data_IF_348507522547
#
_entry.id   IF_348507522547
#
_cell.length_a   1.000
_cell.length_b   1.000
_cell.length_c   1.000
_cell.angle_alpha   90.00
_cell.angle_beta   90.00
_cell.angle_gamma   90.00
#
_symmetry.space_group_name_H-M   'P 1'
#
loop_
_entity.id
_entity.type
_entity.pdbx_description
1 polymer ?
#
# COMPACT_ATOMS: atom_id res chain seq x y z
N UNK A 1 -24.74 69.82 1.58
CA UNK A 1 -23.59 69.87 2.00
C UNK A 1 -23.27 69.05 3.10
N UNK A 2 -22.90 67.69 3.31
CA UNK A 2 -22.42 67.09 2.96
C UNK A 2 -22.60 65.56 2.90
N UNK A 3 -22.08 64.57 2.20
CA UNK A 3 -22.40 62.84 2.81
C UNK A 3 -21.07 62.21 2.34
N UNK A 4 -20.56 61.28 3.21
CA UNK A 4 -19.74 59.93 2.58
C UNK A 4 -18.49 60.28 2.95
N UNK A 5 -17.93 60.34 4.19
CA UNK A 5 -16.87 59.54 4.73
C UNK A 5 -16.97 58.63 6.26
N UNK A 6 -17.19 57.10 5.45
CA UNK A 6 -16.87 55.80 6.45
C UNK A 6 -17.18 54.87 5.68
N UNK A 7 -17.22 54.81 4.42
CA UNK A 7 -16.21 53.32 3.63
C UNK A 7 -14.79 52.92 3.61
N UNK A 8 -13.91 53.98 3.89
CA UNK A 8 -12.52 53.41 4.28
C UNK A 8 -12.04 53.07 4.96
N UNK A 9 -12.58 53.11 6.50
CA UNK A 9 -12.10 52.61 7.98
C UNK A 9 -11.75 50.94 8.25
N UNK A 10 -13.36 50.60 7.89
CA UNK A 10 -13.37 48.81 7.35
C UNK A 10 -12.63 48.33 6.79
N UNK A 11 -12.11 48.71 5.69
CA UNK A 11 -11.43 47.76 4.60
C UNK A 11 -9.74 47.87 5.24
N UNK A 12 -9.50 49.07 6.03
CA UNK A 12 -8.10 49.10 6.42
C UNK A 12 -7.86 47.99 7.80
N UNK A 13 -8.79 47.94 8.18
CA UNK A 13 -8.69 47.12 9.48
C UNK A 13 -8.90 45.74 9.72
N UNK A 14 -9.34 45.33 8.29
CA UNK A 14 -8.82 43.81 7.99
C UNK A 14 -7.57 43.46 7.20
N UNK A 15 -6.67 44.75 7.33
CA UNK A 15 -5.31 44.57 6.74
C UNK A 15 -4.37 44.17 7.57
N UNK A 16 -4.79 44.78 8.90
CA UNK A 16 -3.73 44.88 9.89
C UNK A 16 -3.86 43.49 11.08
N UNK A 17 -5.34 42.78 10.58
CA UNK A 17 -5.85 41.56 11.68
C UNK A 17 -4.45 40.58 11.35
N UNK A 18 -3.29 40.64 11.61
CA UNK A 18 -2.40 39.35 11.64
C UNK A 18 -2.81 37.87 12.07
N UNK A 19 -3.75 38.26 12.79
CA UNK A 19 -4.37 36.82 13.86
C UNK A 19 -4.98 36.16 12.92
N UNK A 20 -5.31 36.22 11.63
CA UNK A 20 -6.31 35.46 10.72
C UNK A 20 -5.36 35.15 9.60
N UNK A 21 -4.27 35.55 9.60
CA UNK A 21 -2.86 35.44 8.61
C UNK A 21 -2.19 33.79 8.50
N UNK A 22 -2.09 33.64 10.10
CA UNK A 22 -1.75 31.80 10.79
C UNK A 22 -2.99 30.60 10.38
N UNK A 23 -4.08 31.47 10.36
CA UNK A 23 -4.83 30.10 10.57
C UNK A 23 -5.17 30.02 8.72
N UNK A 24 -4.82 30.86 7.84
CA UNK A 24 -5.02 30.91 6.67
C UNK A 24 -3.21 30.47 5.99
N UNK A 25 -2.38 30.47 6.18
CA UNK A 25 -1.16 29.85 6.20
C UNK A 25 -1.08 28.16 6.95
N UNK A 26 -1.63 28.07 7.78
CA UNK A 26 -2.26 26.52 8.09
C UNK A 26 -3.39 25.82 7.09
N UNK A 27 -4.33 26.56 6.75
CA UNK A 27 -4.78 25.78 5.68
C UNK A 27 -4.15 25.61 4.66
N UNK A 28 -3.49 26.20 3.80
CA UNK A 28 -2.56 26.31 3.20
C UNK A 28 -1.98 25.14 2.61
N UNK A 29 -1.31 25.17 4.00
CA UNK A 29 0.08 23.81 4.34
C UNK A 29 -1.05 22.12 4.56
N UNK A 30 -2.05 22.50 4.92
CA UNK A 30 -2.34 21.43 5.68
C UNK A 30 -2.98 20.43 4.35
N UNK A 31 -3.61 20.47 3.11
CA UNK A 31 -3.55 19.71 2.08
C UNK A 31 -2.07 18.87 1.49
N UNK A 32 -1.13 19.49 1.67
CA UNK A 32 0.11 19.32 1.52
C UNK A 32 0.44 18.02 2.55
N UNK A 33 0.45 18.54 3.62
CA UNK A 33 0.96 17.98 5.26
C UNK A 33 0.18 15.91 4.86
N UNK A 34 -1.32 16.65 4.61
CA UNK A 34 -2.18 15.47 4.41
C UNK A 34 -1.67 14.65 3.36
N UNK A 35 -1.68 14.72 2.27
CA UNK A 35 -1.17 14.48 1.04
C UNK A 35 0.28 13.53 1.30
N UNK A 36 1.72 14.15 2.13
CA UNK A 36 2.45 13.40 1.93
C UNK A 36 1.92 12.57 3.61
N UNK A 37 1.27 12.58 4.42
CA UNK A 37 0.83 11.77 5.10
C UNK A 37 0.10 10.15 4.97
N UNK A 38 -0.90 10.79 3.43
CA UNK A 38 -1.57 9.69 2.81
C UNK A 38 -0.45 8.87 1.93
N UNK A 39 0.77 9.12 1.68
CA UNK A 39 2.12 8.66 0.69
C UNK A 39 2.56 8.16 1.89
N UNK A 40 2.99 8.56 2.47
CA UNK A 40 3.67 7.62 3.72
C UNK A 40 2.53 6.27 4.37
N UNK A 41 1.52 6.47 3.90
CA UNK A 41 0.94 5.14 4.82
C UNK A 41 0.64 4.48 3.62
N UNK A 42 0.30 4.78 2.56
CA UNK A 42 0.24 4.22 1.24
C UNK A 42 1.76 3.13 1.30
N UNK A 43 3.19 3.91 0.78
CA UNK A 43 4.10 3.54 1.27
C UNK A 43 4.64 2.24 2.27
N UNK A 44 3.83 2.61 3.47
CA UNK A 44 3.84 1.75 4.68
C UNK A 44 3.09 0.50 4.49
N UNK A 45 2.38 0.80 3.66
CA UNK A 45 0.95 -0.38 3.41
C UNK A 45 1.45 -1.44 2.15
N UNK A 46 2.06 -0.78 0.86
CA UNK A 46 2.25 -1.93 0.08
C UNK A 46 3.81 -2.37 0.45
N UNK A 47 4.82 -1.87 1.15
CA UNK A 47 5.65 -2.66 2.22
C UNK A 47 4.89 -3.75 2.94
N UNK A 48 4.11 -3.65 3.71
CA UNK A 48 3.47 -4.51 4.46
C UNK A 48 3.23 -5.72 3.88
N UNK A 49 2.32 -5.49 2.90
CA UNK A 49 1.75 -6.51 1.75
C UNK A 49 2.88 -7.27 0.92
N UNK A 50 4.06 -6.81 0.57
CA UNK A 50 5.30 -7.19 -0.19
C UNK A 50 6.05 -8.33 1.01
N UNK A 51 6.00 -7.88 2.26
CA UNK A 51 6.62 -8.36 3.35
C UNK A 51 5.98 -9.34 3.71
N UNK A 52 4.54 -9.75 3.65
CA UNK A 52 3.72 -10.44 4.15
C UNK A 52 3.14 -11.74 2.80
N UNK A 53 3.68 -11.45 1.81
CA UNK A 53 3.81 -11.90 0.58
C UNK A 53 5.17 -13.08 0.53
N UNK A 54 6.47 -12.71 0.74
CA UNK A 54 6.91 -13.20 1.29
C UNK A 54 7.16 -14.38 2.47
N UNK A 55 6.46 -14.15 3.41
CA UNK A 55 5.81 -14.72 4.70
C UNK A 55 5.79 -15.83 4.15
N UNK A 56 3.96 -16.02 3.51
CA UNK A 56 3.19 -17.27 2.82
C UNK A 56 3.66 -17.40 2.43
N UNK A 57 4.88 -17.13 1.05
CA UNK A 57 5.25 -18.27 -0.22
C UNK A 57 6.43 -18.96 0.70
N UNK A 58 7.12 -18.66 1.89
CA UNK A 58 7.91 -19.52 2.61
C UNK A 58 7.65 -20.40 3.58
N UNK A 59 6.67 -19.76 3.88
CA UNK A 59 5.49 -21.23 4.87
C UNK A 59 5.58 -22.30 4.02
N UNK A 60 4.57 -21.74 2.58
CA UNK A 60 4.21 -22.71 1.89
C UNK A 60 4.78 -23.38 1.40
N UNK A 61 6.17 -22.97 1.06
CA UNK A 61 7.41 -23.51 0.49
C UNK A 61 7.72 -24.95 1.12
N UNK A 62 8.01 -23.98 2.75
CA UNK A 62 8.50 -25.14 3.21
C UNK A 62 7.11 -26.19 4.00
N UNK A 63 6.17 -25.50 3.72
CA UNK A 63 5.13 -26.98 3.86
C UNK A 63 4.93 -28.06 2.97
N UNK A 64 5.20 -27.67 2.16
CA UNK A 64 5.35 -28.85 0.45
C UNK A 64 6.74 -29.81 0.20
N UNK A 65 7.76 -28.58 0.87
CA UNK A 65 9.06 -29.01 1.43
C UNK A 65 9.18 -30.35 2.54
N UNK A 66 8.39 -30.19 3.58
CA UNK A 66 8.37 -31.23 4.11
C UNK A 66 7.46 -32.14 4.19
N UNK A 67 6.69 -32.15 3.10
CA UNK A 67 5.56 -32.93 2.81
C UNK A 67 4.46 -32.82 3.85
N UNK A 68 3.85 -31.86 4.49
CA UNK A 68 2.93 -31.14 5.12
C UNK A 68 1.46 -31.05 4.74
N UNK A 69 1.44 -30.53 3.58
CA UNK A 69 1.07 -30.19 2.69
C UNK A 69 1.22 -30.61 1.08
N UNK A 70 -0.24 -31.14 0.25
CA UNK A 70 0.06 -31.82 -0.91
C UNK A 70 0.45 -30.24 -1.78
N UNK A 71 1.00 -30.62 -3.36
CA UNK A 71 1.18 -29.66 -3.92
C UNK A 71 0.10 -29.00 -4.84
N UNK A 72 -1.15 -29.59 -4.88
CA UNK A 72 -3.13 -30.11 -5.23
C UNK A 72 -3.31 -28.97 -4.18
N UNK A 73 -2.90 -28.81 -2.79
CA UNK A 73 -3.41 -28.18 -1.93
C UNK A 73 -2.84 -27.09 -1.35
N UNK A 74 -1.67 -26.19 -2.07
CA UNK A 74 -0.29 -25.70 -2.03
C UNK A 74 -1.25 -24.25 -2.06
N UNK A 75 -1.44 -24.13 -3.36
CA UNK A 75 -2.31 -22.82 -3.71
C UNK A 75 -3.38 -22.29 -3.20
N UNK A 76 -3.95 -23.13 -2.67
CA UNK A 76 -5.07 -23.06 -1.49
C UNK A 76 -4.73 -22.47 -0.03
N UNK A 77 -3.63 -23.52 0.44
CA UNK A 77 -2.90 -22.74 1.35
C UNK A 77 -2.62 -21.66 1.46
N UNK A 78 -1.64 -21.18 0.58
CA UNK A 78 -0.99 -19.97 0.37
C UNK A 78 -2.31 -18.52 0.27
N UNK A 79 -2.89 -18.86 -0.66
CA UNK A 79 -4.16 -17.77 -0.13
C UNK A 79 -5.18 -17.99 0.85
N UNK A 80 -4.77 -18.95 1.65
CA UNK A 80 -6.05 -18.30 2.76
C UNK A 80 -4.64 -17.78 3.94
N UNK A 81 -3.04 -17.79 3.98
CA UNK A 81 -2.42 -16.84 4.51
C UNK A 81 -2.10 -15.57 3.88
N UNK A 82 -3.35 -15.25 2.68
CA UNK A 82 -3.17 -14.06 2.52
C UNK A 82 -3.94 -13.14 3.48
N UNK A 83 -3.53 -12.11 3.91
CA UNK A 83 -4.66 -10.96 4.52
C UNK A 83 -5.47 -10.80 4.06
N UNK A 84 -5.63 -10.16 2.51
CA UNK A 84 -6.44 -9.35 1.55
C UNK A 84 -6.86 -10.75 0.85
N UNK A 85 -7.37 -11.70 1.42
CA UNK A 85 -8.03 -12.63 -0.05
C UNK A 85 -9.10 -12.42 -0.86
N UNK A 86 -9.75 -11.14 -1.10
CA UNK A 86 -9.95 -10.84 -2.18
C UNK A 86 -9.61 -10.09 -3.18
N UNK A 87 -8.48 -10.08 -3.11
CA UNK A 87 -7.27 -9.23 -4.06
C UNK A 87 -6.59 -10.33 -5.20
N UNK A 88 -6.97 -10.03 -6.41
CA UNK A 88 -6.17 -11.24 -7.50
C UNK A 88 -4.89 -11.21 -7.53
N UNK A 89 -5.04 -11.96 -6.64
CA UNK A 89 -3.36 -12.55 -6.17
C UNK A 89 -2.81 -13.31 -7.54
N UNK A 90 -2.02 -13.45 -8.51
CA UNK A 90 -1.53 -14.70 -9.32
C UNK A 90 -0.65 -15.30 -8.15
N UNK A 91 -0.82 -16.57 -8.03
CA UNK A 91 -0.49 -17.65 -6.93
C UNK A 91 -0.25 -18.56 -8.06
N UNK A 92 0.96 -19.04 -7.65
CA UNK A 92 1.94 -20.43 -8.53
C UNK A 92 2.76 -21.29 -7.57
N UNK A 93 2.73 -22.60 -7.01
CA UNK A 93 3.22 -23.36 -6.57
C UNK A 93 3.86 -24.12 -7.73
N UNK A 94 4.72 -24.54 -8.18
CA UNK A 94 5.33 -25.97 -9.27
C UNK A 94 6.39 -26.07 -8.26
N UNK A 95 6.04 -27.61 -8.13
CA UNK A 95 7.19 -28.98 -7.29
C UNK A 95 7.74 -29.52 -8.12
N UNK A 96 8.74 -29.34 -8.40
CA UNK A 96 9.54 -30.60 -8.75
C UNK A 96 10.19 -32.20 -7.74
N UNK A 97 10.77 -33.02 -8.45
CA UNK A 97 11.82 -34.11 -7.30
C UNK A 97 12.37 -33.56 -6.53
N UNK A 98 13.02 -32.56 -7.08
CA UNK A 98 14.06 -31.56 -5.83
C UNK A 98 13.96 -30.46 -5.15
N UNK A 99 12.85 -29.75 -6.04
CA UNK A 99 12.39 -28.78 -5.37
C UNK A 99 11.18 -28.06 -5.82
N UNK A 100 10.66 -27.06 -4.89
CA UNK A 100 9.56 -26.18 -4.39
C UNK A 100 9.94 -25.27 -4.71
N UNK A 101 8.88 -24.47 -5.78
CA UNK A 101 8.71 -23.24 -6.04
C UNK A 101 7.42 -22.72 -5.40
N UNK A 102 7.40 -21.51 -4.90
CA UNK A 102 6.24 -20.79 -4.29
C UNK A 102 6.26 -18.98 -4.97
N UNK A 103 5.17 -18.80 -5.68
CA UNK A 103 5.50 -17.43 -6.21
C UNK A 103 4.19 -16.54 -6.34
N UNK A 104 3.69 -15.74 -5.67
CA UNK A 104 2.43 -14.93 -5.52
C UNK A 104 3.15 -13.29 -5.78
N UNK A 105 1.88 -12.99 -6.74
CA UNK A 105 2.11 -11.61 -7.07
C UNK A 105 0.74 -10.77 -7.19
N UNK A 106 1.21 -9.37 -7.09
CA UNK A 106 -0.29 -8.81 -6.94
C UNK A 106 0.04 -7.44 -8.06
N UNK A 107 -0.72 -7.08 -8.71
CA UNK A 107 -0.76 -5.86 -9.43
C UNK A 107 -0.69 -4.58 -8.29
N UNK A 108 0.04 -3.71 -8.44
CA UNK A 108 0.74 -2.46 -7.65
C UNK A 108 -0.64 -1.64 -7.65
N UNK A 109 -0.88 -0.98 -8.41
CA UNK A 109 -2.25 -0.58 -8.57
C UNK A 109 -3.37 -1.10 -8.22
N UNK A 110 -3.56 -2.46 -8.06
CA UNK A 110 -4.70 -2.95 -7.39
C UNK A 110 -4.53 -2.81 -5.97
N UNK A 111 -3.04 -2.77 -5.16
CA UNK A 111 -2.22 -2.91 -4.06
C UNK A 111 -2.29 -1.39 -3.26
N UNK A 112 -2.83 -0.54 -3.70
CA UNK A 112 -2.74 0.73 -3.48
C UNK A 112 -3.98 1.23 -2.77
N UNK A 113 -3.49 1.57 -1.49
CA UNK A 113 -4.78 2.46 -0.81
C UNK A 113 -5.48 3.78 -1.09
N UNK A 114 -4.42 4.50 -2.12
CA UNK A 114 -5.31 5.75 -2.34
C UNK A 114 -4.79 5.74 -3.97
N UNK A 115 -5.92 6.21 -5.02
CA UNK A 115 -5.53 6.35 -6.41
C UNK A 115 -4.28 7.36 -6.59
N UNK A 116 -3.85 7.86 -5.83
CA UNK A 116 -2.68 8.92 -6.12
C UNK A 116 -1.45 7.82 -6.47
N UNK A 117 -1.15 6.59 -5.57
CA UNK A 117 0.25 5.83 -5.76
C UNK A 117 -0.03 4.53 -7.04
N UNK A 118 -1.76 4.13 -7.04
CA UNK A 118 -2.00 3.34 -7.96
C UNK A 118 -1.92 4.11 -9.47
N UNK A 119 -1.52 5.74 -9.70
CA UNK A 119 -1.91 5.92 -11.03
C UNK A 119 0.19 6.04 -11.38
N UNK A 120 0.50 6.16 -10.36
CA UNK A 120 2.08 6.38 -10.48
C UNK A 120 3.20 5.05 -10.37
N UNK A 121 2.72 4.26 -9.55
CA UNK A 121 3.12 2.65 -9.02
C UNK A 121 3.08 1.70 -10.54
N UNK A 122 3.45 1.42 -11.80
CA UNK A 122 3.00 0.50 -12.68
C UNK A 122 3.98 -0.55 -12.39
N UNK A 123 3.55 -1.85 -12.54
CA UNK A 123 3.98 -3.31 -12.82
C UNK A 123 3.46 -3.90 -11.14
N UNK A 124 4.04 -5.22 -11.23
CA UNK A 124 3.60 -6.41 -10.33
C UNK A 124 4.12 -5.95 -9.05
N UNK A 125 3.87 -6.36 -7.87
CA UNK A 125 4.54 -6.55 -6.78
C UNK A 125 4.75 -8.08 -6.26
N UNK A 126 5.41 -8.85 -6.34
CA UNK A 126 5.54 -9.94 -6.16
C UNK A 126 7.05 -11.05 -5.35
N UNK A 127 6.36 -12.00 -4.89
CA UNK A 127 7.15 -12.54 -3.74
C UNK A 127 7.85 -13.91 -4.57
N UNK A 128 8.82 -14.52 -4.98
CA UNK A 128 9.19 -16.16 -5.46
C UNK A 128 10.00 -16.78 -4.22
N UNK A 129 9.89 -17.53 -3.54
CA UNK A 129 10.71 -18.31 -2.58
C UNK A 129 10.74 -19.98 -3.54
N UNK A 130 12.57 -20.34 -3.81
CA UNK A 130 12.56 -21.66 -4.08
C UNK A 130 12.86 -22.37 -2.97
N UNK A 131 12.90 -23.47 -2.34
CA UNK A 131 13.16 -24.71 -1.67
C UNK A 131 13.64 -25.79 -1.82
N UNK A 132 14.85 -26.49 -1.33
CA UNK A 132 14.81 -28.23 -1.30
C UNK A 132 13.94 -28.86 -0.91
N UNK A 133 13.38 -29.68 -1.55
CA UNK A 133 12.40 -30.80 -1.60
C UNK A 133 13.27 -32.18 -0.74
N UNK A 134 12.57 -32.02 0.62
CA UNK A 134 12.85 -33.22 1.46
C UNK A 134 12.84 -34.89 0.72
N UNK A 135 13.96 -35.68 0.65
CA UNK A 135 13.68 -36.82 0.11
C UNK A 135 12.45 -37.72 0.29
N UNK A 136 11.58 -38.63 -0.20
CA UNK A 136 10.67 -39.34 0.34
C UNK A 136 10.83 -40.86 0.46
#
# INVERSE_FOLDING_TARGET
MRSKTHAKTGLARFRDDESGTFTIEVVIWSPLLIGCLLLIIDFSYLMMINAEMWHASRDTARAVSIHRITPDEAEAYLRDQLVFQRDDYDIEVRTTSADVVARVSLDAASAALTPIIGQYVMGDIGAQVAMLREPE
#
